data_IF_606611088551
#
_entry.id   IF_606611088551
#
_cell.length_a   1.000
_cell.length_b   1.000
_cell.length_c   1.000
_cell.angle_alpha   90.00
_cell.angle_beta   90.00
_cell.angle_gamma   90.00
#
_symmetry.space_group_name_H-M   'P 1'
#
loop_
_entity.id
_entity.type
_entity.pdbx_description
1 polymer ?
#
# COMPACT_ATOMS: atom_id res chain seq x y z
N UNK A 1 -17.36 -11.57 5.72
CA UNK A 1 -18.47 -11.44 5.24
C UNK A 1 -18.66 -10.52 3.90
N UNK A 2 -19.53 -11.17 2.64
CA UNK A 2 -19.60 -10.18 1.44
C UNK A 2 -20.13 -9.16 1.43
N UNK A 3 -19.71 -7.87 0.78
CA UNK A 3 -21.33 -6.95 0.71
C UNK A 3 -22.32 -7.53 0.16
N UNK A 4 -23.08 -6.19 0.54
CA UNK A 4 -24.57 -6.27 0.02
C UNK A 4 -24.41 -5.32 -1.22
N UNK A 5 -25.14 -5.70 -2.79
CA UNK A 5 -24.77 -4.90 -3.61
C UNK A 5 -25.60 -3.79 -3.83
N UNK A 6 -27.17 -4.07 -2.87
CA UNK A 6 -27.64 -2.49 -3.12
C UNK A 6 -27.25 -1.34 -1.67
N UNK A 7 -26.46 -1.74 -0.98
CA UNK A 7 -25.34 -0.93 0.07
C UNK A 7 -24.57 -0.50 -0.73
N UNK A 8 -24.07 -0.95 -1.65
CA UNK A 8 -22.80 -0.65 -2.27
C UNK A 8 -23.15 0.54 -3.12
N UNK A 9 -23.03 2.04 -3.33
CA UNK A 9 -23.53 2.88 -3.92
C UNK A 9 -22.36 2.81 -5.35
N UNK A 10 -21.76 1.99 -5.14
CA UNK A 10 -20.22 2.01 -6.09
C UNK A 10 -19.58 0.96 -6.86
N UNK A 11 -20.40 0.10 -6.63
CA UNK A 11 -20.14 -1.21 -7.02
C UNK A 11 -19.92 -1.10 -8.69
N UNK A 12 -20.50 -0.41 -9.65
CA UNK A 12 -20.67 -0.42 -10.72
C UNK A 12 -20.03 0.65 -11.22
N UNK A 13 -19.21 1.58 -10.31
CA UNK A 13 -18.37 2.38 -10.74
C UNK A 13 -17.18 2.04 -11.20
N UNK A 14 -16.25 2.88 -12.13
CA UNK A 14 -15.17 2.34 -12.67
C UNK A 14 -14.12 2.42 -11.30
N UNK A 15 -13.59 1.14 -11.53
CA UNK A 15 -12.36 1.36 -10.32
C UNK A 15 -10.91 2.21 -11.39
N UNK A 16 -10.04 2.72 -10.33
CA UNK A 16 -8.94 3.82 -11.49
C UNK A 16 -7.61 3.83 -10.21
N UNK A 17 -6.51 3.75 -10.52
CA UNK A 17 -5.59 4.31 -9.59
C UNK A 17 -5.71 5.27 -9.05
N UNK A 18 -5.79 6.21 -8.93
CA UNK A 18 -6.39 7.25 -8.47
C UNK A 18 -7.58 7.52 -7.85
N UNK A 19 -8.63 6.73 -7.63
CA UNK A 19 -9.90 6.39 -7.07
C UNK A 19 -9.44 5.71 -6.06
N UNK A 20 -10.55 5.73 -4.70
CA UNK A 20 -10.80 5.37 -3.55
C UNK A 20 -10.59 3.65 -3.30
N UNK A 21 -9.59 2.79 -2.93
CA UNK A 21 -9.66 2.11 -2.59
C UNK A 21 -10.63 1.22 -2.07
N UNK A 22 -10.74 0.21 -2.74
CA UNK A 22 -12.13 -0.55 -1.78
C UNK A 22 -12.00 -1.87 -1.12
N UNK A 23 -10.51 -2.11 -0.91
CA UNK A 23 -9.32 -3.05 0.28
C UNK A 23 -8.60 -2.43 1.04
N UNK A 24 -8.46 -3.24 1.89
CA UNK A 24 -6.91 -2.77 2.83
C UNK A 24 -6.93 -3.82 3.27
N UNK A 25 -4.95 -4.41 3.77
CA UNK A 25 -4.69 -5.26 4.19
C UNK A 25 -3.74 -4.99 5.18
N UNK A 26 -3.41 -5.37 6.41
CA UNK A 26 -2.08 -5.23 6.97
C UNK A 26 -0.56 -5.58 6.43
N UNK A 27 0.06 -5.00 6.55
CA UNK A 27 1.29 -4.80 6.05
C UNK A 27 2.35 -5.56 6.98
N UNK A 28 2.90 -6.51 6.98
CA UNK A 28 4.13 -6.75 7.59
C UNK A 28 5.22 -7.04 7.03
N UNK A 29 6.15 -5.88 7.25
CA UNK A 29 7.52 -5.62 6.09
C UNK A 29 8.25 -7.00 5.84
N UNK A 30 8.56 -7.38 4.69
CA UNK A 30 9.47 -8.37 4.46
C UNK A 30 10.58 -7.93 3.28
N UNK A 31 11.92 -8.48 3.50
CA UNK A 31 12.79 -7.82 2.60
C UNK A 31 12.67 -8.87 1.34
N UNK A 32 12.44 -10.33 1.59
CA UNK A 32 12.19 -11.14 0.64
C UNK A 32 10.78 -11.68 -0.39
N UNK A 33 9.59 -11.32 0.05
CA UNK A 33 8.16 -11.58 -0.18
C UNK A 33 8.06 -10.03 -0.70
N UNK A 34 7.17 -10.10 -1.99
CA UNK A 34 6.14 -9.02 -2.48
C UNK A 34 4.92 -9.11 -1.59
N UNK A 35 4.05 -8.01 -1.65
CA UNK A 35 2.67 -8.32 -1.05
C UNK A 35 2.06 -8.98 -1.94
N UNK A 36 1.20 -9.98 -1.50
CA UNK A 36 0.07 -10.77 -2.06
C UNK A 36 -0.82 -10.70 -3.19
N UNK A 37 -1.25 -9.05 -2.72
CA UNK A 37 -1.80 -7.90 -3.94
C UNK A 37 -1.19 -6.43 -4.04
N UNK A 38 -0.98 -6.17 -5.13
CA UNK A 38 0.02 -5.08 -4.99
C UNK A 38 -0.57 -3.54 -4.54
N UNK A 39 -0.32 -2.84 -3.86
CA UNK A 39 -1.01 -2.03 -3.30
C UNK A 39 -0.88 -0.88 -4.27
N UNK A 40 -2.22 -0.27 -4.14
CA UNK A 40 -2.30 1.43 -5.73
C UNK A 40 -1.99 2.24 -4.29
N UNK A 41 -1.59 2.40 -2.84
CA UNK A 41 -1.06 3.47 -2.12
C UNK A 41 -1.20 2.65 -0.79
N UNK A 42 -0.05 3.36 -0.06
CA UNK A 42 0.04 2.58 1.41
C UNK A 42 -0.42 4.01 2.35
N UNK A 43 -0.86 3.67 3.59
CA UNK A 43 -1.61 4.67 4.81
C UNK A 43 -0.56 3.69 5.55
N UNK A 44 0.27 4.63 6.56
CA UNK A 44 1.43 4.90 7.70
C UNK A 44 0.48 5.27 8.48
N UNK A 45 0.25 4.22 9.58
CA UNK A 45 -0.58 4.38 10.87
C UNK A 45 0.69 5.47 11.37
N UNK A 46 1.96 5.13 11.61
CA UNK A 46 2.79 5.59 12.67
C UNK A 46 4.42 5.95 11.41
N UNK A 47 4.30 7.36 11.49
CA UNK A 47 5.14 7.83 10.56
C UNK A 47 7.06 7.53 10.52
N UNK A 48 7.65 7.78 9.93
CA UNK A 48 9.33 7.41 9.66
C UNK A 48 9.96 7.16 8.25
N UNK A 49 10.65 6.35 8.31
CA UNK A 49 10.88 5.50 6.85
C UNK A 49 10.30 4.88 6.14
N UNK A 50 9.89 5.03 4.74
CA UNK A 50 9.45 3.62 4.67
C UNK A 50 10.19 3.42 3.11
N UNK A 51 10.87 2.38 2.88
CA UNK A 51 11.79 1.68 1.99
C UNK A 51 10.57 0.74 1.19
N UNK A 52 10.56 1.03 -0.20
CA UNK A 52 9.31 0.19 -1.26
C UNK A 52 10.09 -0.27 -1.78
N UNK A 53 9.98 -1.46 -3.15
CA UNK A 53 9.88 -1.61 -4.41
C UNK A 53 8.40 -0.74 -4.96
N UNK A 54 8.20 0.17 -6.05
CA UNK A 54 7.21 0.42 -6.47
C UNK A 54 7.06 -0.86 -7.72
N UNK A 55 5.74 -0.99 -8.18
CA UNK A 55 5.05 -1.58 -9.26
C UNK A 55 6.21 -2.15 -10.14
N UNK A 56 6.82 -1.35 -10.75
CA UNK A 56 7.62 -1.33 -11.81
C UNK A 56 9.35 -1.09 -11.61
N UNK A 57 9.77 -1.49 -10.36
CA UNK A 57 10.95 -1.20 -10.42
C UNK A 57 11.26 -2.52 -9.97
N UNK A 58 12.82 -2.89 -10.05
CA UNK A 58 13.60 -4.27 -10.11
C UNK A 58 14.03 -4.04 -8.95
N UNK A 59 14.36 -5.43 -8.46
CA UNK A 59 14.95 -5.63 -6.77
C UNK A 59 15.89 -4.90 -6.34
N UNK A 60 16.82 -4.33 -7.07
CA UNK A 60 17.93 -3.46 -6.39
C UNK A 60 17.33 -2.25 -6.40
N UNK A 61 16.15 -1.57 -6.86
CA UNK A 61 15.44 -0.43 -7.19
C UNK A 61 14.85 0.00 -6.44
N UNK A 62 14.91 -0.26 -4.61
CA UNK A 62 14.13 0.20 -3.50
C UNK A 62 14.57 1.60 -3.22
N UNK A 63 13.38 2.22 -3.05
CA UNK A 63 13.40 3.77 -2.55
C UNK A 63 13.03 3.74 -1.17
N UNK A 64 13.82 5.29 -0.42
CA UNK A 64 13.16 5.03 1.02
C UNK A 64 12.46 6.66 0.78
N UNK A 65 11.39 6.96 1.22
CA UNK A 65 10.63 7.80 1.70
C UNK A 65 10.78 8.17 2.75
N UNK A 66 12.21 8.90 3.33
CA UNK A 66 12.55 9.47 4.24
C UNK A 66 11.61 10.28 5.46
N UNK A 67 11.23 9.92 6.42
CA UNK A 67 10.59 10.91 7.56
C UNK A 67 9.12 11.45 7.09
N UNK A 68 8.32 9.86 6.23
CA UNK A 68 7.18 10.19 6.12
C UNK A 68 6.06 10.81 7.07
N UNK A 69 5.01 11.80 7.21
CA UNK A 69 4.16 11.85 8.43
C UNK A 69 3.67 10.64 8.33
N UNK A 70 2.71 10.35 9.70
CA UNK A 70 1.61 9.31 9.36
C UNK A 70 0.78 9.86 8.13
N UNK A 71 0.04 9.11 7.53
CA UNK A 71 -1.13 8.81 6.72
C UNK A 71 -0.92 8.62 5.48
N UNK A 72 -1.38 8.84 4.15
CA UNK A 72 -1.35 8.71 2.76
C UNK A 72 0.19 8.60 1.75
N UNK A 73 0.42 7.41 1.55
CA UNK A 73 1.69 7.58 0.49
C UNK A 73 0.85 7.17 -0.83
N UNK A 74 0.32 7.92 -1.68
CA UNK A 74 0.01 7.59 -3.19
C UNK A 74 0.85 7.18 -4.25
N UNK A 75 1.86 5.99 -3.61
CA UNK A 75 2.53 5.17 -4.38
C UNK A 75 2.23 3.81 -4.70
N UNK A 76 2.48 3.07 -6.07
CA UNK A 76 1.69 1.69 -6.32
C UNK A 76 3.11 1.40 -5.87
N UNK A 77 2.89 -0.01 -4.91
CA UNK A 77 3.84 -0.74 -4.62
C UNK A 77 3.64 -2.02 -4.56
N UNK A 78 4.36 -3.16 -4.30
CA UNK A 78 4.37 -4.20 -4.44
C UNK A 78 5.68 -5.17 -3.24
N UNK A 79 6.51 -4.69 -2.96
CA UNK A 79 7.37 -4.75 -1.70
C UNK A 79 7.41 -3.74 -0.77
N UNK A 80 7.15 -3.78 0.47
CA UNK A 80 7.75 -2.93 1.63
C UNK A 80 8.83 -3.69 2.33
N UNK A 81 10.48 -3.24 2.56
CA UNK A 81 11.25 -3.65 3.06
C UNK A 81 11.53 -3.26 4.45
N UNK A 82 11.76 -4.75 5.26
CA UNK A 82 11.66 -4.50 6.92
C UNK A 82 13.09 -3.77 6.81
N UNK A 83 14.13 -3.85 6.00
CA UNK A 83 15.16 -3.47 6.13
C UNK A 83 15.42 -2.13 5.70
N UNK A 84 15.55 -0.73 6.39
CA UNK A 84 15.10 0.39 6.14
C UNK A 84 13.80 1.49 6.23
N UNK A 85 12.99 0.73 6.72
CA UNK A 85 11.36 1.02 7.31
C UNK A 85 11.52 1.17 8.93
N UNK A 86 11.58 2.12 8.90
CA UNK A 86 10.99 2.39 10.43
C UNK A 86 9.46 3.03 10.66
N UNK A 87 8.89 3.21 9.78
CA UNK A 87 6.98 3.76 9.93
C UNK A 87 6.35 2.22 10.81
N UNK A 88 5.53 2.28 11.14
CA UNK A 88 4.78 1.87 11.52
C UNK A 88 3.24 1.25 10.96
N UNK A 89 2.13 0.27 11.62
CA UNK A 89 1.26 0.02 11.72
C UNK A 89 0.52 0.80 10.20
N UNK A 90 1.22 0.01 9.16
CA UNK A 90 1.49 0.31 7.01
C UNK A 90 0.04 -1.02 7.06
N UNK A 91 -0.47 -0.56 5.89
CA UNK A 91 -2.04 -0.55 5.46
C UNK A 91 -1.44 -0.52 4.03
N UNK A 92 -1.78 -1.45 3.27
CA UNK A 92 -1.94 -1.45 2.08
C UNK A 92 -3.15 -1.52 1.50
N UNK A 93 -3.71 -0.48 0.47
CA UNK A 93 -4.76 -0.59 -0.35
C UNK A 93 -4.73 -0.34 -1.40
N UNK A 94 -6.05 -1.31 -2.00
CA UNK A 94 -6.01 -1.49 -3.41
C UNK A 94 -7.33 -1.79 -3.96
N UNK A 95 -7.97 -2.16 -5.01
CA UNK A 95 -9.13 -2.69 -4.96
C UNK A 95 -9.43 -4.21 -5.07
#
# INVERSE_FOLDING_TARGET
MPAIADRDGLLNHRRSAGGPARRARAVTPDDAGDLPVYAKALYLGTGGNVRVLTVDAADGEAVVFANHPAGYLPVQVRRVLATGTSAGQIVALFD
#
